data_IF_706958980697
#
_entry.id   IF_706958980697
#
_cell.length_a   1.000
_cell.length_b   1.000
_cell.length_c   1.000
_cell.angle_alpha   90.00
_cell.angle_beta   90.00
_cell.angle_gamma   90.00
#
_symmetry.space_group_name_H-M   'P 1'
#
loop_
_entity.id
_entity.type
_entity.pdbx_description
1 polymer ?
#
# COMPACT_ATOMS: atom_id res chain seq x y z
N UNK A 1 5.68 5.02 -9.76
CA UNK A 1 4.13 4.70 -8.94
C UNK A 1 3.48 5.34 -8.18
N UNK A 2 4.17 5.90 -7.99
CA UNK A 2 2.80 7.86 -7.27
C UNK A 2 2.43 8.12 -8.61
N UNK A 3 2.66 8.35 -9.62
CA UNK A 3 2.18 9.06 -10.71
C UNK A 3 1.73 8.21 -10.93
N UNK A 4 1.56 6.92 -11.36
CA UNK A 4 0.63 5.81 -11.98
C UNK A 4 -0.19 5.92 -10.94
N UNK A 5 -0.34 5.27 -10.10
CA UNK A 5 -1.82 5.51 -9.13
C UNK A 5 -2.23 6.80 -8.60
N UNK A 6 -1.80 7.88 -8.63
CA UNK A 6 -2.82 9.38 -9.09
C UNK A 6 -3.56 9.12 -10.69
N UNK A 7 -2.79 8.91 -11.14
CA UNK A 7 -3.24 9.16 -12.70
C UNK A 7 -4.29 8.12 -12.78
N UNK A 8 -4.48 7.10 -12.39
CA UNK A 8 -5.58 6.42 -12.42
C UNK A 8 -6.81 6.26 -11.37
N UNK A 9 -6.32 7.32 -10.19
CA UNK A 9 -7.12 7.42 -9.42
C UNK A 9 -8.23 8.99 -10.00
N UNK A 10 -7.20 9.65 -10.81
CA UNK A 10 -7.89 10.83 -11.76
C UNK A 10 -8.63 10.10 -13.03
N UNK A 11 -8.76 8.87 -13.09
CA UNK A 11 -9.59 8.25 -14.18
C UNK A 11 -8.69 8.22 -15.96
N UNK A 12 -7.45 8.70 -15.73
CA UNK A 12 -6.35 8.80 -16.81
C UNK A 12 -5.89 7.59 -16.70
N UNK A 13 -6.56 6.10 -16.73
CA UNK A 13 -6.25 4.79 -16.92
C UNK A 13 -4.68 4.49 -17.67
N UNK A 14 -5.10 4.91 -19.00
CA UNK A 14 -4.15 4.60 -19.82
C UNK A 14 -2.61 5.36 -19.52
N UNK A 15 -2.71 6.99 -19.33
CA UNK A 15 -1.08 6.89 -18.88
C UNK A 15 -0.88 6.54 -17.43
N UNK A 16 -1.66 6.18 -16.62
CA UNK A 16 -1.33 5.67 -15.21
C UNK A 16 -0.46 3.93 -15.78
N UNK A 17 -1.28 3.66 -16.67
CA UNK A 17 -0.33 1.75 -16.66
C UNK A 17 0.34 2.08 -17.83
N UNK A 18 1.18 3.52 -18.49
CA UNK A 18 2.07 3.36 -19.51
C UNK A 18 3.06 3.95 -18.44
N UNK A 19 3.32 4.87 -17.07
CA UNK A 19 4.00 4.98 -16.17
C UNK A 19 4.17 3.54 -15.54
N UNK A 20 3.14 2.24 -15.32
CA UNK A 20 3.57 1.25 -14.76
C UNK A 20 4.02 0.35 -15.77
N UNK A 21 3.87 0.34 -16.85
CA UNK A 21 4.93 -0.60 -18.02
C UNK A 21 6.37 -0.39 -17.90
N UNK A 22 6.41 0.90 -18.09
CA UNK A 22 7.52 2.14 -18.35
C UNK A 22 8.58 1.51 -16.86
N UNK A 23 8.18 0.79 -16.04
CA UNK A 23 8.73 0.18 -14.49
C UNK A 23 8.91 -1.26 -14.78
N UNK A 24 7.78 -1.87 -15.01
CA UNK A 24 8.14 -3.27 -15.38
C UNK A 24 8.61 -4.17 -16.56
N UNK A 25 8.55 -2.97 -17.73
CA UNK A 25 9.72 -3.66 -18.45
C UNK A 25 11.10 -4.40 -18.22
N UNK A 26 11.51 -3.41 -17.03
CA UNK A 26 12.70 -3.25 -16.39
C UNK A 26 12.72 -4.39 -15.19
N UNK A 27 11.92 -5.31 -14.94
CA UNK A 27 11.45 -6.16 -13.87
C UNK A 27 11.38 -7.52 -13.96
N UNK A 28 10.71 -8.12 -15.86
CA UNK A 28 10.64 -9.14 -16.16
C UNK A 28 11.50 -9.56 -16.82
N UNK A 29 12.34 -10.84 -17.36
CA UNK A 29 13.66 -11.07 -18.27
C UNK A 29 12.80 -10.81 -19.90
N UNK A 30 14.44 -10.38 -20.55
CA UNK A 30 13.89 -9.74 -21.47
C UNK A 30 12.89 -10.42 -22.66
N UNK A 31 11.88 -9.87 -23.31
CA UNK A 31 10.93 -10.59 -24.54
C UNK A 31 9.70 -11.51 -23.28
N UNK A 32 9.87 -11.74 -22.20
CA UNK A 32 8.69 -11.75 -21.06
C UNK A 32 7.77 -11.14 -20.69
N UNK A 33 7.75 -9.95 -21.02
CA UNK A 33 6.83 -9.05 -20.33
C UNK A 33 6.01 -8.56 -21.43
N UNK A 34 4.63 -8.56 -20.73
CA UNK A 34 3.46 -8.24 -21.97
C UNK A 34 2.94 -6.81 -20.84
N UNK A 35 2.79 -5.48 -21.69
CA UNK A 35 2.25 -4.24 -20.95
C UNK A 35 1.07 -4.94 -21.09
N UNK A 36 0.37 -3.75 -19.65
CA UNK A 36 -0.90 -4.05 -19.25
C UNK A 36 -1.71 -2.91 -19.94
N UNK A 37 -2.90 -3.11 -20.49
CA UNK A 37 -3.26 -2.07 -21.40
C UNK A 37 -5.36 -1.76 -20.53
N UNK A 38 -5.58 -0.69 -21.07
CA UNK A 38 -7.35 -0.46 -20.52
C UNK A 38 -8.01 -1.72 -21.32
N UNK A 39 -9.01 -2.25 -20.20
CA UNK A 39 -9.66 -3.47 -20.83
C UNK A 39 -8.65 -4.68 -20.12
N UNK A 40 -8.04 -4.74 -19.50
CA UNK A 40 -7.27 -5.82 -18.82
C UNK A 40 -8.64 -6.52 -17.63
N UNK A 41 -8.80 -6.97 -17.65
CA UNK A 41 -9.41 -8.01 -16.60
C UNK A 41 -9.14 -7.97 -15.56
N UNK A 42 -7.82 -7.06 -14.65
CA UNK A 42 -7.85 -6.58 -13.58
C UNK A 42 -8.10 -5.10 -13.54
N UNK A 43 -8.33 -4.67 -11.93
CA UNK A 43 -8.83 -3.03 -11.54
C UNK A 43 -7.29 -2.78 -11.67
N UNK A 44 -6.71 -1.79 -12.45
CA UNK A 44 -5.96 -0.59 -12.89
C UNK A 44 -5.21 -0.61 -11.32
N UNK A 45 -5.83 0.06 -10.77
CA UNK A 45 -5.32 0.26 -9.12
C UNK A 45 -4.43 -0.37 -7.84
N UNK A 46 -5.77 -1.49 -8.40
CA UNK A 46 -5.33 -2.81 -7.37
C UNK A 46 -3.55 -3.49 -8.18
N UNK A 47 -3.65 -3.72 -9.15
CA UNK A 47 -2.55 -3.68 -10.18
C UNK A 47 -1.16 -2.45 -9.79
N UNK A 48 -1.66 -1.36 -9.56
CA UNK A 48 -0.65 -0.94 -9.44
C UNK A 48 0.10 -0.45 -7.57
N UNK A 49 -1.01 -0.64 -6.96
CA UNK A 49 -0.73 -1.12 -5.62
C UNK A 49 0.56 -2.68 -5.36
N UNK A 50 -0.24 -3.44 -5.91
CA UNK A 50 0.85 -4.89 -5.87
C UNK A 50 1.97 -4.51 -6.32
N UNK A 51 2.23 -3.94 -7.24
CA UNK A 51 3.75 -3.86 -7.55
C UNK A 51 4.27 -2.85 -7.04
N UNK A 52 3.55 -1.91 -6.29
CA UNK A 52 3.75 -1.22 -5.18
C UNK A 52 4.28 -1.69 -4.10
N UNK A 53 3.84 -2.98 -3.34
CA UNK A 53 4.46 -3.97 -2.50
C UNK A 53 5.57 -4.86 -3.13
N UNK A 54 5.54 -4.86 -4.57
CA UNK A 54 6.44 -6.14 -5.09
C UNK A 54 7.65 -4.91 -5.05
N UNK A 55 7.54 -3.95 -5.52
CA UNK A 55 8.71 -2.64 -5.44
C UNK A 55 9.80 -1.93 -4.73
N UNK A 56 8.46 -2.41 -3.43
CA UNK A 56 9.54 -1.18 -2.17
C UNK A 56 9.24 -2.40 -1.04
N UNK A 57 9.60 -3.60 -0.66
CA UNK A 57 10.16 -4.17 0.30
C UNK A 57 11.27 -3.01 1.48
N UNK A 58 11.42 -3.93 3.09
CA UNK A 58 12.45 -2.90 2.95
C UNK A 58 12.56 -1.36 3.15
N UNK A 59 11.52 -0.44 2.79
CA UNK A 59 11.58 1.22 2.38
C UNK A 59 10.32 1.80 3.24
N UNK A 60 10.27 1.02 4.35
CA UNK A 60 9.25 1.46 5.41
C UNK A 60 8.03 2.06 4.75
N UNK A 61 7.45 1.63 4.05
CA UNK A 61 6.51 2.41 2.91
C UNK A 61 4.99 1.50 3.79
N UNK A 62 5.65 0.30 3.92
CA UNK A 62 3.94 -0.66 3.98
C UNK A 62 3.09 -0.21 4.97
N UNK A 63 3.53 0.30 6.23
CA UNK A 63 2.38 0.75 6.93
C UNK A 63 1.71 2.17 6.71
N UNK A 64 2.65 3.27 5.72
CA UNK A 64 1.69 4.09 5.28
C UNK A 64 1.01 3.63 4.44
N UNK A 65 1.14 2.77 3.48
CA UNK A 65 -0.16 2.23 3.13
C UNK A 65 -1.28 1.64 2.89
N UNK A 66 -0.69 0.58 4.33
CA UNK A 66 -2.21 0.34 5.25
C UNK A 66 -2.78 1.10 5.87
N UNK A 67 -2.26 2.17 6.31
CA UNK A 67 -3.29 3.35 6.96
C UNK A 67 -4.09 3.78 6.25
N UNK A 68 -3.34 4.27 4.96
CA UNK A 68 -4.37 5.13 4.10
C UNK A 68 -5.18 4.37 3.10
N UNK A 69 -4.85 2.65 2.75
CA UNK A 69 -5.76 2.10 1.95
C UNK A 69 -7.04 1.66 2.75
N UNK A 70 -6.53 1.39 3.69
CA UNK A 70 -7.70 0.95 4.72
C UNK A 70 -9.02 1.95 5.35
N UNK A 71 -8.43 3.16 4.90
CA UNK A 71 -10.07 3.89 5.10
C UNK A 71 -10.95 3.59 3.80
N UNK A 72 -10.61 2.99 2.47
CA UNK A 72 -10.74 2.52 1.43
C UNK A 72 -11.38 1.41 1.80
N UNK A 73 -13.21 1.39 1.27
CA UNK A 73 -13.59 -0.08 1.41
C UNK A 73 -13.21 -1.26 0.60
N UNK A 74 -12.54 -1.13 -0.81
CA UNK A 74 -12.20 -2.14 -1.75
C UNK A 74 -10.65 -2.31 -1.31
N UNK A 75 -9.94 -2.05 -0.56
CA UNK A 75 -8.78 -1.59 -0.07
C UNK A 75 -8.21 -2.13 1.28
N UNK A 76 -9.61 -2.59 2.16
CA UNK A 76 -8.75 -3.22 3.48
C UNK A 76 -8.50 -4.52 3.44
N UNK A 77 -7.70 -4.17 4.82
CA UNK A 77 -6.28 -5.50 5.09
C UNK A 77 -6.44 -5.82 6.17
N UNK A 78 -7.03 -6.75 6.83
CA UNK A 78 -6.53 -7.28 8.17
C UNK A 78 -5.32 -8.12 7.93
N UNK A 79 -4.29 -7.24 8.86
CA UNK A 79 -2.88 -8.23 9.03
C UNK A 79 -2.63 -9.19 10.11
N UNK A 80 -2.80 -10.33 9.78
CA UNK A 80 -2.83 -11.67 10.64
C UNK A 80 -1.59 -12.25 10.80
N UNK A 81 -0.84 -12.33 12.09
CA UNK A 81 0.38 -13.35 11.93
C UNK A 81 0.68 -14.01 13.19
N UNK A 82 1.10 -15.52 12.49
CA UNK A 82 1.25 -16.45 13.70
C UNK A 82 2.78 -17.05 14.26
N UNK A 83 2.95 -16.28 15.64
CA UNK A 83 4.04 -16.10 15.87
C UNK A 83 4.08 -17.48 17.72
N UNK A 84 4.62 -18.19 17.17
CA UNK A 84 4.99 -19.22 18.97
C UNK A 84 3.23 -19.91 19.24
N UNK A 85 2.68 -19.91 18.04
CA UNK A 85 1.35 -20.69 18.39
C UNK A 85 0.09 -19.37 18.77
N UNK A 86 0.64 -18.07 18.95
CA UNK A 86 -0.22 -17.29 19.20
C UNK A 86 -0.44 -16.07 17.62
N UNK A 87 -1.70 -15.74 17.92
CA UNK A 87 -2.28 -15.22 16.67
C UNK A 87 -2.44 -14.08 16.88
N UNK A 88 -2.16 -12.99 15.98
CA UNK A 88 -1.89 -11.44 16.18
C UNK A 88 -3.03 -11.23 15.00
N UNK A 89 -3.51 -10.22 15.39
CA UNK A 89 -4.16 -9.68 14.46
C UNK A 89 -4.49 -7.89 14.17
N UNK A 90 -4.04 -7.49 13.29
CA UNK A 90 -4.35 -6.18 13.10
C UNK A 90 -5.22 -5.80 11.78
N UNK A 91 -6.19 -5.00 12.71
CA UNK A 91 -7.71 -4.65 11.73
C UNK A 91 -7.71 -3.34 11.31
N UNK A 92 -8.33 -3.39 10.40
CA UNK A 92 -8.02 -1.88 9.41
C UNK A 92 -8.84 -0.54 10.63
N UNK A 93 -7.86 0.28 10.96
CA UNK A 93 -8.42 1.58 11.51
C UNK A 93 -8.14 1.23 13.26
N UNK A 94 -6.97 0.41 13.65
CA UNK A 94 -6.94 -0.19 14.86
C UNK A 94 -6.06 0.99 14.86
N UNK A 95 -5.97 1.39 16.47
CA UNK A 95 -4.85 2.55 16.94
C UNK A 95 -3.56 2.39 16.93
N UNK A 96 -3.02 1.27 16.53
CA UNK A 96 -1.93 0.97 16.59
C UNK A 96 -1.04 0.87 15.62
N UNK A 97 -2.04 1.42 14.20
CA UNK A 97 -1.26 2.02 13.37
C UNK A 97 -0.37 2.90 12.94
N UNK A 98 -0.77 3.73 14.46
CA UNK A 98 0.01 5.02 14.78
C UNK A 98 0.86 4.24 16.09
N UNK A 99 2.03 4.97 15.82
CA UNK A 99 3.08 4.94 17.23
C UNK A 99 2.32 5.68 18.41
N UNK A 100 2.41 5.06 19.47
CA UNK A 100 2.13 5.90 20.60
C UNK A 100 2.74 7.54 20.91
N UNK A 101 2.41 8.45 21.42
CA UNK A 101 3.24 9.38 21.98
C UNK A 101 4.05 8.74 23.10
N UNK A 102 5.14 9.46 23.30
CA UNK A 102 6.04 9.13 24.48
C UNK A 102 5.66 9.51 25.65
N UNK A 103 5.36 8.57 26.74
CA UNK A 103 4.79 8.52 27.93
C UNK A 103 5.16 9.64 29.06
N UNK A 104 6.27 10.00 28.71
CA UNK A 104 7.04 10.98 29.11
C UNK A 104 6.97 12.37 29.22
N UNK A 105 6.44 13.22 27.55
CA UNK A 105 5.88 13.91 27.04
C UNK A 105 4.49 13.94 27.50
N UNK A 106 3.49 13.10 27.74
CA UNK A 106 2.26 12.74 28.03
C UNK A 106 2.02 13.43 29.37
N UNK A 107 2.88 12.74 29.91
CA UNK A 107 3.04 13.02 31.33
C UNK A 107 3.12 14.86 31.82
N UNK A 108 4.41 14.73 31.50
CA UNK A 108 4.88 16.38 31.15
C UNK A 108 3.76 17.62 30.57
N UNK A 109 3.14 17.39 29.76
CA UNK A 109 2.39 18.31 29.24
C UNK A 109 0.96 18.22 29.16
N UNK A 110 0.35 17.32 29.95
CA UNK A 110 -0.87 16.65 30.15
C UNK A 110 -1.60 16.92 29.19
N UNK A 111 -1.10 16.28 27.69
CA UNK A 111 -1.75 16.11 26.47
C UNK A 111 -2.57 14.69 26.33
N UNK A 112 -3.06 14.44 25.98
CA UNK A 112 -3.96 13.21 25.19
C UNK A 112 -3.35 11.82 24.66
N UNK A 113 -3.03 11.13 25.07
CA UNK A 113 -2.85 10.36 24.32
C UNK A 113 -3.46 9.71 22.86
N UNK A 114 -2.73 9.04 22.21
CA UNK A 114 -3.94 9.01 20.70
C UNK A 114 -4.36 7.48 20.68
#
# INVERSE_FOLDING_TARGET
LIRAESLIRLGRVSEGLSDLNTLLVNRFKTGLFVPYSVGTAIDPLRLVLEERRKEMPFRGQRLADLRRLNQEEGFRVTLSRSVGGTAYALPPGDARYVFPIPQEEVLRSGMEQN
#
